data_IF_766899384871
#
_entry.id   IF_766899384871
#
_cell.length_a   1.000
_cell.length_b   1.000
_cell.length_c   1.000
_cell.angle_alpha   90.00
_cell.angle_beta   90.00
_cell.angle_gamma   90.00
#
_symmetry.space_group_name_H-M   'P 1'
#
loop_
_entity.id
_entity.type
_entity.pdbx_description
1 polymer ?
#
# COMPACT_ATOMS: atom_id res chain seq x y z
N UNK A 1 -53.58 5.89 60.88
CA UNK A 1 -53.98 5.51 60.04
C UNK A 1 -52.97 5.86 58.92
N UNK A 2 -51.71 4.93 58.57
CA UNK A 2 -50.41 5.17 57.65
C UNK A 2 -50.20 5.02 55.82
N UNK A 3 -50.51 5.74 55.83
CA UNK A 3 -50.73 5.90 53.91
C UNK A 3 -49.52 5.60 53.36
N UNK A 4 -49.20 3.99 52.71
CA UNK A 4 -48.12 3.96 52.42
C UNK A 4 -48.21 4.28 51.00
N UNK A 5 -46.71 5.42 50.50
CA UNK A 5 -46.74 5.87 49.52
C UNK A 5 -46.03 4.92 48.25
N UNK A 6 -46.78 3.86 47.40
CA UNK A 6 -46.00 2.81 46.70
C UNK A 6 -45.11 4.01 45.54
N UNK A 7 -43.55 3.85 45.43
CA UNK A 7 -43.20 4.78 44.25
C UNK A 7 -42.84 3.31 43.30
N UNK A 8 -43.79 3.68 42.28
CA UNK A 8 -42.68 2.60 41.30
C UNK A 8 -42.51 3.16 40.25
N UNK A 9 -40.66 2.41 40.34
CA UNK A 9 -39.60 2.54 39.97
C UNK A 9 -39.82 2.24 38.52
N UNK A 10 -40.23 2.57 37.71
CA UNK A 10 -39.82 2.47 36.74
C UNK A 10 -38.22 2.67 35.49
N UNK A 11 -38.07 1.54 35.70
CA UNK A 11 -36.59 1.03 35.31
C UNK A 11 -37.01 1.38 33.75
N UNK A 12 -36.05 2.36 33.16
CA UNK A 12 -36.15 2.70 31.75
C UNK A 12 -34.78 1.95 31.27
N UNK A 13 -34.67 0.91 31.07
CA UNK A 13 -33.88 -0.01 30.81
C UNK A 13 -33.82 0.42 28.59
N UNK A 14 -32.43 1.49 28.99
CA UNK A 14 -31.89 2.42 28.01
C UNK A 14 -31.27 1.04 27.41
N UNK A 15 -31.22 0.45 26.66
CA UNK A 15 -30.92 -0.98 25.91
C UNK A 15 -30.34 -0.16 25.38
N UNK A 16 -28.98 0.03 25.31
CA UNK A 16 -27.97 0.46 24.12
C UNK A 16 -27.86 -0.49 23.26
N UNK A 17 -28.83 -0.50 22.02
CA UNK A 17 -28.25 -1.44 21.02
C UNK A 17 -27.28 -0.50 20.58
N UNK A 18 -26.07 -1.36 20.98
CA UNK A 18 -25.07 -0.87 19.79
C UNK A 18 -25.31 -1.72 18.66
N UNK A 19 -25.86 -1.26 18.20
CA UNK A 19 -26.14 -1.38 16.27
C UNK A 19 -24.68 -1.81 15.76
N UNK A 20 -24.33 -2.76 15.25
CA UNK A 20 -23.08 -3.17 14.76
C UNK A 20 -23.36 -2.75 13.17
N UNK A 21 -22.13 -2.17 12.77
CA UNK A 21 -22.70 -1.33 11.24
C UNK A 21 -23.05 -3.17 10.77
N UNK A 22 -23.48 -3.22 9.79
CA UNK A 22 -23.22 -4.44 8.74
C UNK A 22 -22.00 -4.79 7.77
N UNK A 23 -21.68 -5.27 7.78
CA UNK A 23 -20.42 -5.83 7.16
C UNK A 23 -20.52 -5.01 5.39
N UNK A 24 -19.82 -4.19 4.83
CA UNK A 24 -19.71 -3.50 3.65
C UNK A 24 -19.61 -4.68 2.76
N UNK A 25 -20.71 -4.75 1.73
CA UNK A 25 -20.63 -6.16 0.29
C UNK A 25 -19.74 -5.61 -0.31
N UNK A 26 -18.75 -6.48 -1.49
CA UNK A 26 -18.51 -6.56 -2.40
C UNK A 26 -19.51 -6.51 -3.46
N UNK A 27 -20.12 -5.33 -4.35
CA UNK A 27 -21.56 -4.87 -5.01
C UNK A 27 -20.79 -4.87 -6.75
N UNK A 28 -19.72 -5.35 -6.19
CA UNK A 28 -18.52 -5.34 -7.71
C UNK A 28 -19.59 -6.06 -9.10
N UNK A 29 -20.17 -7.10 -8.96
CA UNK A 29 -20.58 -8.28 -10.02
C UNK A 29 -22.37 -7.71 -10.30
N UNK A 30 -22.52 -6.67 -9.39
CA UNK A 30 -23.91 -6.58 -9.95
C UNK A 30 -23.76 -4.83 -10.30
N UNK A 31 -22.58 -4.05 -10.63
CA UNK A 31 -22.49 -2.98 -10.73
C UNK A 31 -22.17 -3.20 -12.76
N UNK A 32 -22.37 -2.22 -13.13
CA UNK A 32 -22.26 -1.75 -14.59
C UNK A 32 -20.93 -0.72 -14.61
N UNK A 33 -20.20 -0.86 -15.92
CA UNK A 33 -18.83 -0.58 -15.73
C UNK A 33 -18.87 0.37 -16.82
N UNK A 34 -17.94 1.17 -17.41
CA UNK A 34 -18.14 2.16 -18.79
C UNK A 34 -16.80 2.67 -18.59
N UNK A 35 -15.80 2.25 -19.56
CA UNK A 35 -14.45 2.65 -19.90
C UNK A 35 -14.01 3.24 -20.68
N UNK A 36 -13.42 4.61 -20.52
CA UNK A 36 -12.89 5.41 -21.61
C UNK A 36 -12.29 5.22 -23.11
N UNK A 37 -11.72 3.81 -22.77
CA UNK A 37 -11.06 2.96 -23.97
C UNK A 37 -11.12 1.63 -24.35
N UNK A 38 -10.89 0.92 -25.06
CA UNK A 38 -11.14 -0.36 -25.63
C UNK A 38 -9.82 -1.25 -25.35
N UNK A 39 -9.12 -0.97 -24.82
CA UNK A 39 -7.64 -1.25 -24.99
C UNK A 39 -7.63 -2.80 -24.61
N UNK A 40 -8.45 -3.19 -22.80
CA UNK A 40 -8.44 -4.51 -22.94
C UNK A 40 -9.80 -4.54 -22.41
N UNK A 41 -10.33 -6.35 -22.12
CA UNK A 41 -11.54 -6.19 -21.59
C UNK A 41 -11.52 -5.73 -20.12
N UNK A 42 -12.43 -5.06 -19.98
CA UNK A 42 -12.73 -4.28 -18.46
C UNK A 42 -12.84 -5.32 -16.92
N UNK A 43 -13.75 -6.68 -17.22
CA UNK A 43 -13.58 -7.80 -16.76
C UNK A 43 -12.05 -8.38 -16.04
N UNK A 44 -11.21 -7.61 -17.32
CA UNK A 44 -9.87 -8.53 -16.24
C UNK A 44 -9.45 -7.54 -14.81
N UNK A 45 -10.52 -6.54 -14.84
CA UNK A 45 -10.17 -5.68 -13.41
C UNK A 45 -11.17 -6.09 -12.28
N UNK A 46 -12.17 -6.71 -12.97
CA UNK A 46 -13.00 -7.56 -11.63
C UNK A 46 -13.27 -9.20 -11.47
N UNK A 47 -11.95 -9.42 -12.13
CA UNK A 47 -11.99 -11.01 -11.87
C UNK A 47 -11.13 -11.90 -10.56
N UNK A 48 -10.69 -10.38 -9.93
CA UNK A 48 -10.48 -10.69 -8.06
C UNK A 48 -8.93 -11.57 -8.25
N UNK A 49 -8.10 -11.01 -9.72
CA UNK A 49 -6.87 -11.96 -10.25
C UNK A 49 -5.87 -10.67 -10.13
N UNK A 50 -5.14 -10.67 -8.97
CA UNK A 50 -4.05 -9.33 -9.46
C UNK A 50 -3.03 -9.91 -10.50
N UNK A 51 -3.02 -10.62 -10.78
CA UNK A 51 -2.17 -11.37 -12.25
C UNK A 51 -2.91 -10.60 -13.60
N UNK A 52 -3.97 -10.61 -13.54
CA UNK A 52 -4.95 -9.76 -14.70
C UNK A 52 -4.46 -8.56 -14.47
N UNK A 53 -5.11 -7.92 -15.26
CA UNK A 53 -5.31 -6.50 -15.45
C UNK A 53 -6.20 -5.48 -16.62
N UNK A 54 -6.93 -4.55 -16.37
CA UNK A 54 -7.51 -3.54 -17.47
C UNK A 54 -6.34 -2.46 -17.53
N UNK A 55 -6.17 -2.42 -18.91
CA UNK A 55 -5.05 -0.88 -19.32
C UNK A 55 -5.93 -0.12 -20.57
N UNK A 56 -6.06 1.31 -19.84
CA UNK A 56 -6.65 2.00 -21.06
C UNK A 56 -5.64 2.16 -21.82
N UNK A 57 -5.95 3.12 -23.65
CA UNK A 57 -5.28 3.50 -24.22
C UNK A 57 -4.46 4.52 -23.59
N UNK A 58 -3.30 4.86 -24.51
CA UNK A 58 -2.56 6.42 -24.11
C UNK A 58 -3.21 7.76 -24.10
N UNK A 59 -4.08 7.98 -23.76
CA UNK A 59 -5.09 9.11 -23.49
C UNK A 59 -4.44 10.12 -22.73
N UNK A 60 -5.40 11.36 -22.67
CA UNK A 60 -5.32 12.75 -22.06
C UNK A 60 -6.77 11.83 -20.79
N UNK A 61 -6.86 12.44 -19.06
CA UNK A 61 -7.42 11.73 -18.54
C UNK A 61 -8.36 10.84 -18.65
N UNK A 62 -7.96 9.64 -18.54
CA UNK A 62 -8.41 8.03 -18.57
C UNK A 62 -8.97 7.65 -17.66
N UNK A 63 -10.74 7.30 -17.91
CA UNK A 63 -11.52 7.08 -16.48
C UNK A 63 -11.68 5.83 -16.87
N UNK A 64 -12.96 5.08 -15.61
CA UNK A 64 -13.59 4.37 -15.31
C UNK A 64 -14.60 4.36 -14.55
N UNK A 65 -16.14 4.57 -15.10
CA UNK A 65 -17.35 5.11 -14.58
C UNK A 65 -18.29 3.65 -14.18
N UNK A 66 -18.46 3.77 -12.93
CA UNK A 66 -19.13 2.87 -12.41
C UNK A 66 -20.86 3.23 -12.11
N UNK A 67 -22.02 2.26 -12.47
CA UNK A 67 -22.90 2.56 -11.79
C UNK A 67 -23.41 1.65 -11.32
N UNK A 68 -24.15 1.98 -9.55
CA UNK A 68 -24.59 0.80 -8.75
C UNK A 68 -25.92 0.28 -9.70
N UNK A 69 -26.64 -0.90 -9.01
CA UNK A 69 -28.04 -1.24 -9.05
C UNK A 69 -28.50 0.06 -8.02
N UNK A 70 -29.84 -0.12 -8.58
CA UNK A 70 -31.06 0.87 -7.96
C UNK A 70 -31.18 0.13 -6.39
N UNK A 71 -30.91 1.23 -5.07
CA UNK A 71 -30.83 0.77 -4.07
C UNK A 71 -29.99 -0.19 -3.11
N UNK A 72 -28.76 0.29 -4.20
CA UNK A 72 -27.46 -0.15 -3.91
C UNK A 72 -26.17 1.08 -4.09
N UNK A 73 -26.16 1.57 -2.88
CA UNK A 73 -25.56 2.77 -3.98
C UNK A 73 -24.00 2.69 -3.52
N UNK A 74 -23.04 3.14 -4.16
CA UNK A 74 -21.49 2.78 -3.89
C UNK A 74 -21.23 3.47 -2.61
N UNK A 75 -20.62 3.27 -1.69
CA UNK A 75 -19.72 3.56 0.03
C UNK A 75 -18.50 4.01 -0.62
N UNK A 76 -17.44 3.38 -1.54
CA UNK A 76 -16.48 3.21 -1.44
C UNK A 76 -15.81 2.38 -2.51
N UNK A 77 -14.61 2.23 -2.81
CA UNK A 77 -13.55 1.39 -3.92
C UNK A 77 -12.65 1.34 -3.37
N UNK A 78 -12.32 -0.02 -3.48
CA UNK A 78 -11.23 -0.04 -3.24
C UNK A 78 -10.02 -0.57 -4.56
N UNK A 79 -9.29 0.13 -4.70
CA UNK A 79 -8.60 -0.10 -6.25
C UNK A 79 -7.23 -0.03 -6.14
N UNK A 80 -6.41 -1.54 -6.83
CA UNK A 80 -5.59 -1.96 -6.97
C UNK A 80 -4.12 -1.51 -8.39
N UNK A 81 -3.82 -0.85 -8.50
CA UNK A 81 -3.48 -0.18 -9.77
C UNK A 81 -2.40 -0.97 -9.72
N UNK A 82 -1.82 -1.19 -11.30
CA UNK A 82 -1.17 -1.73 -12.13
C UNK A 82 0.02 -0.57 -12.17
N UNK A 83 -0.33 0.15 -12.15
CA UNK A 83 0.64 2.03 -12.07
C UNK A 83 0.08 2.48 -11.92
N UNK A 84 0.72 3.50 -10.77
CA UNK A 84 0.33 4.99 -10.02
C UNK A 84 0.20 5.74 -11.38
N UNK A 85 -0.96 6.69 -11.26
CA UNK A 85 -1.14 7.67 -12.28
C UNK A 85 -0.47 8.85 -11.46
N UNK A 86 0.11 9.93 -12.41
CA UNK A 86 0.74 11.43 -11.15
C UNK A 86 -0.79 11.88 -10.61
N UNK A 87 -1.86 11.70 -10.95
CA UNK A 87 -2.64 12.37 -10.23
C UNK A 87 -4.19 11.90 -10.91
N UNK A 88 -5.30 11.99 -9.78
CA UNK A 88 -6.01 10.85 -10.07
C UNK A 88 -7.46 11.20 -8.95
N UNK A 89 -8.86 11.01 -9.28
CA UNK A 89 -9.50 12.03 -8.15
C UNK A 89 -10.69 10.27 -8.28
N UNK A 90 -11.66 10.36 -7.53
CA UNK A 90 -13.44 9.92 -7.42
C UNK A 90 -13.96 11.15 -7.45
N UNK A 91 -14.61 10.63 -8.51
CA UNK A 91 -15.89 11.81 -8.75
C UNK A 91 -17.22 11.12 -9.13
N UNK A 92 -18.29 11.90 -8.68
CA UNK A 92 -19.60 11.44 -8.83
C UNK A 92 -20.77 12.15 -9.15
N UNK A 93 -21.81 11.31 -9.66
CA UNK A 93 -22.65 12.10 -10.50
C UNK A 93 -23.74 11.52 -10.38
N UNK A 94 -25.39 12.55 -10.61
CA UNK A 94 -26.80 12.04 -10.03
C UNK A 94 -27.58 11.58 -11.44
N UNK A 95 -26.69 11.66 -12.45
CA UNK A 95 -27.40 11.37 -13.96
C UNK A 95 -26.30 10.94 -14.97
N UNK A 96 -24.83 10.53 -14.03
CA UNK A 96 -24.06 9.84 -14.66
C UNK A 96 -23.70 10.26 -16.23
N UNK A 97 -24.00 11.74 -15.96
CA UNK A 97 -23.57 12.08 -17.22
C UNK A 97 -22.51 13.70 -16.63
N UNK A 98 -22.81 14.25 -15.88
CA UNK A 98 -22.53 15.47 -15.28
C UNK A 98 -21.42 15.34 -14.00
N UNK A 99 -20.38 15.09 -13.71
CA UNK A 99 -19.45 14.57 -12.99
C UNK A 99 -19.06 15.77 -11.83
N UNK A 100 -18.76 15.33 -10.50
CA UNK A 100 -17.97 16.78 -10.03
C UNK A 100 -17.03 16.02 -9.12
N UNK A 101 -15.72 16.22 -8.70
CA UNK A 101 -14.91 15.95 -7.70
C UNK A 101 -15.48 15.62 -6.51
N UNK A 102 -15.26 14.08 -5.95
CA UNK A 102 -15.55 13.94 -5.15
C UNK A 102 -14.63 13.61 -3.39
N UNK A 103 -13.16 12.97 -4.17
CA UNK A 103 -12.36 12.74 -3.24
C UNK A 103 -11.02 12.73 -4.58
N UNK A 104 -10.27 13.63 -3.88
CA UNK A 104 -9.11 13.85 -4.62
C UNK A 104 -8.15 12.60 -4.20
N UNK A 105 -7.21 11.62 -5.26
CA UNK A 105 -7.00 10.40 -5.14
C UNK A 105 -5.36 10.51 -4.41
N UNK A 106 -5.19 9.79 -4.11
CA UNK A 106 -3.46 9.38 -3.05
C UNK A 106 -2.74 8.71 -3.73
N UNK A 107 -1.96 9.44 -4.07
CA UNK A 107 -0.84 8.44 -5.16
C UNK A 107 0.04 7.88 -4.63
N UNK A 108 0.26 7.75 -3.03
CA UNK A 108 1.50 7.02 -2.25
C UNK A 108 1.13 5.66 -1.93
N UNK A 109 -0.17 5.10 -2.36
CA UNK A 109 -0.63 3.71 -1.96
C UNK A 109 -1.10 3.20 -3.68
N UNK A 110 -0.29 2.07 -4.25
CA UNK A 110 -0.73 1.08 -5.25
C UNK A 110 -1.83 0.21 -4.65
N UNK A 111 -2.66 -0.50 -3.76
CA UNK A 111 -3.49 -0.62 -3.01
C UNK A 111 -4.35 0.45 -2.32
N UNK A 112 -5.40 0.72 -2.86
CA UNK A 112 -6.03 2.49 -1.99
C UNK A 112 -7.44 2.19 -1.73
N UNK A 113 -7.76 1.96 -0.26
CA UNK A 113 -9.56 2.47 -0.17
C UNK A 113 -9.94 3.48 -0.06
N UNK A 114 -11.14 3.75 -0.99
CA UNK A 114 -11.33 5.52 -0.74
C UNK A 114 -12.75 5.46 -0.51
N UNK A 115 -13.16 5.71 0.54
CA UNK A 115 -14.78 5.99 1.38
C UNK A 115 -14.94 7.31 0.69
N UNK A 116 -16.70 7.55 0.05
CA UNK A 116 -17.01 8.62 -0.44
C UNK A 116 -17.19 9.01 0.50
N UNK A 117 -17.72 11.00 0.77
CA UNK A 117 -18.37 11.47 1.38
C UNK A 117 -19.82 11.24 1.62
N UNK A 118 -20.31 11.16 0.79
CA UNK A 118 -22.07 10.72 0.76
C UNK A 118 -22.07 9.19 -0.73
N UNK A 119 -22.37 7.98 -0.06
CA UNK A 119 -22.85 7.26 -1.11
C UNK A 119 -23.41 7.46 -2.36
N UNK A 120 -23.14 7.22 -3.31
CA UNK A 120 -23.87 7.41 -4.63
C UNK A 120 -23.91 6.18 -5.66
N UNK A 121 -24.92 6.54 -6.39
CA UNK A 121 -25.15 6.03 -7.63
C UNK A 121 -24.58 5.71 -8.76
N UNK A 122 -23.97 6.57 -9.30
CA UNK A 122 -22.85 6.72 -9.67
C UNK A 122 -21.84 7.41 -10.08
N UNK A 123 -20.15 6.82 -10.03
CA UNK A 123 -19.23 6.75 -9.30
C UNK A 123 -18.29 6.68 -10.82
N UNK A 124 -17.49 7.68 -10.76
CA UNK A 124 -15.95 7.53 -12.00
C UNK A 124 -14.51 8.11 -10.90
N UNK A 125 -13.97 7.15 -11.80
CA UNK A 125 -12.36 6.88 -11.16
C UNK A 125 -11.68 7.39 -12.66
N UNK A 126 -11.19 9.19 -11.95
CA UNK A 126 -10.59 9.69 -13.17
C UNK A 126 -9.56 9.84 -12.82
N UNK A 127 -8.33 10.13 -13.86
CA UNK A 127 -6.70 10.41 -13.94
C UNK A 127 -6.80 11.72 -14.40
N UNK A 128 -6.10 12.52 -13.52
CA UNK A 128 -6.42 14.19 -13.72
C UNK A 128 -5.13 14.63 -14.49
N UNK A 129 -4.20 14.44 -14.85
CA UNK A 129 -3.13 14.43 -15.88
C UNK A 129 -3.00 14.83 -16.72
N UNK A 130 -2.92 16.30 -17.53
CA UNK A 130 -2.90 17.09 -18.91
C UNK A 130 -1.59 16.17 -19.74
N UNK A 131 -0.79 15.19 -19.53
CA UNK A 131 -0.51 14.04 -20.08
C UNK A 131 -0.87 13.06 -20.92
N UNK A 132 -1.03 12.39 -22.21
CA UNK A 132 -1.31 11.14 -22.20
C UNK A 132 -0.90 10.15 -21.66
N UNK A 133 -1.52 9.16 -21.12
CA UNK A 133 -1.14 8.35 -19.98
C UNK A 133 -2.10 7.19 -20.18
N UNK A 134 -1.67 5.77 -19.44
CA UNK A 134 -2.42 4.61 -19.33
C UNK A 134 -2.73 4.65 -17.85
N UNK A 135 -4.08 4.44 -17.62
CA UNK A 135 -4.60 4.25 -16.41
C UNK A 135 -4.36 2.64 -16.55
N UNK A 136 -3.98 1.81 -15.76
CA UNK A 136 -3.78 0.28 -15.49
C UNK A 136 -4.28 -0.05 -14.14
N UNK A 137 -5.29 -1.03 -14.00
CA UNK A 137 -5.94 -1.51 -12.61
C UNK A 137 -5.65 -2.88 -12.88
N UNK A 138 -5.27 -3.40 -11.86
CA UNK A 138 -5.23 -4.84 -11.59
C UNK A 138 -6.42 -5.40 -11.06
N UNK A 139 -6.94 -5.11 -9.99
CA UNK A 139 -8.40 -5.49 -9.36
C UNK A 139 -9.33 -3.83 -8.84
N UNK A 140 -10.43 -4.16 -9.18
CA UNK A 140 -11.36 -3.01 -8.98
C UNK A 140 -12.39 -3.63 -7.99
N UNK A 141 -12.75 -3.20 -6.63
CA UNK A 141 -13.67 -3.50 -5.97
C UNK A 141 -14.74 -2.35 -5.84
N UNK A 142 -15.84 -2.75 -5.62
CA UNK A 142 -17.32 -1.76 -5.27
C UNK A 142 -17.57 -2.35 -3.84
N UNK A 143 -17.57 -1.12 -3.15
CA UNK A 143 -18.03 -1.14 -1.88
C UNK A 143 -19.66 -0.75 -1.35
N UNK A 144 -20.39 -1.15 -0.72
CA UNK A 144 -21.52 -0.69 0.22
C UNK A 144 -21.50 -0.05 0.88
N UNK A 145 -22.07 0.73 1.34
CA UNK A 145 -21.93 0.71 3.32
C UNK A 145 -21.89 -0.03 3.96
N UNK A 146 -21.10 0.03 5.00
CA UNK A 146 -21.09 -0.81 5.97
C UNK A 146 -19.31 -0.67 6.95
N UNK A 147 -19.14 -1.73 7.67
CA UNK A 147 -18.08 -1.81 7.98
C UNK A 147 -17.05 -2.71 7.38
N UNK A 148 -15.30 -2.04 6.57
CA UNK A 148 -14.68 -2.81 5.79
C UNK A 148 -14.29 -4.05 5.88
N UNK A 149 -14.59 -4.78 4.93
CA UNK A 149 -14.08 -6.07 5.26
C UNK A 149 -12.67 -6.40 5.45
N UNK A 150 -12.41 -7.59 6.21
CA UNK A 150 -10.28 -7.36 6.61
C UNK A 150 -9.10 -7.51 5.45
N UNK A 151 -9.79 -8.05 4.22
CA UNK A 151 -9.09 -8.10 2.54
C UNK A 151 -8.92 -6.78 2.50
N UNK A 152 -9.71 -5.27 3.06
CA UNK A 152 -9.70 -3.90 2.38
C UNK A 152 -8.41 -3.53 2.93
N UNK A 153 -7.30 -3.11 1.88
CA UNK A 153 -6.32 -2.72 2.63
C UNK A 153 -6.34 -1.26 2.74
N UNK A 154 -6.70 -0.18 4.04
CA UNK A 154 -6.13 0.47 4.06
C UNK A 154 -5.00 0.61 5.07
N UNK A 155 -4.16 1.35 3.55
CA UNK A 155 -2.63 1.84 4.44
C UNK A 155 -2.61 2.95 4.95
N UNK A 156 -1.74 2.85 6.14
CA UNK A 156 -1.50 4.37 6.63
C UNK A 156 0.10 4.45 6.04
N UNK A 157 0.49 6.01 5.59
CA UNK A 157 1.69 6.39 5.55
C UNK A 157 2.83 5.87 6.23
N UNK A 158 3.99 5.33 4.97
CA UNK A 158 5.51 4.73 6.32
C UNK A 158 5.64 5.91 7.27
N UNK A 159 6.37 5.12 8.53
CA UNK A 159 6.60 5.94 9.67
C UNK A 159 7.47 6.94 8.90
N UNK A 160 7.58 8.63 10.01
CA UNK A 160 8.68 9.18 10.08
C UNK A 160 10.12 8.43 10.35
N UNK A 161 9.57 7.82 11.33
CA UNK A 161 10.87 7.88 12.28
C UNK A 161 10.71 6.12 12.94
N UNK A 162 11.59 5.01 12.37
CA UNK A 162 11.77 3.66 12.80
C UNK A 162 11.93 2.92 14.26
N UNK A 163 12.03 2.16 15.06
CA UNK A 163 12.59 1.47 15.83
C UNK A 163 13.34 0.30 14.75
N UNK A 164 12.83 -0.27 14.13
CA UNK A 164 13.29 -1.38 13.36
C UNK A 164 12.69 -0.95 11.75
N UNK A 165 14.22 -1.21 11.21
CA UNK A 165 14.13 -0.91 9.77
C UNK A 165 13.85 -2.91 9.37
N UNK A 166 13.28 -3.42 8.53
CA UNK A 166 13.44 -4.30 7.30
C UNK A 166 13.69 -4.16 6.83
N UNK A 167 14.99 -4.65 5.81
CA UNK A 167 15.49 -4.82 4.46
C UNK A 167 15.50 -5.90 3.77
N UNK A 168 14.24 -6.00 3.11
CA UNK A 168 14.04 -6.88 2.12
C UNK A 168 14.62 -7.18 0.61
N UNK A 169 15.32 -7.89 0.55
CA UNK A 169 15.41 -8.14 -1.29
C UNK A 169 14.56 -7.82 -1.98
N UNK A 170 13.84 -9.14 -2.05
CA UNK A 170 12.47 -9.32 -3.18
C UNK A 170 11.18 -9.04 -2.38
N UNK A 171 10.20 -8.84 -2.92
CA UNK A 171 8.97 -9.45 -2.67
C UNK A 171 8.73 -10.85 -2.37
N UNK A 172 8.49 -11.17 -1.33
CA UNK A 172 8.20 -12.70 -0.46
C UNK A 172 9.25 -12.95 0.52
N UNK A 173 10.29 -12.37 0.67
CA UNK A 173 11.54 -12.83 1.38
C UNK A 173 11.03 -12.16 2.77
N UNK A 174 10.11 -11.36 3.28
CA UNK A 174 9.71 -10.48 4.30
C UNK A 174 8.91 -11.95 5.14
N UNK A 175 7.87 -12.80 4.29
CA UNK A 175 7.54 -13.93 4.38
C UNK A 175 8.23 -15.03 4.86
N UNK A 176 9.11 -15.22 3.94
CA UNK A 176 9.55 -16.38 4.17
C UNK A 176 11.43 -16.25 5.49
N UNK A 177 11.64 -15.00 5.38
CA UNK A 177 12.65 -15.50 6.34
C UNK A 177 12.76 -14.56 7.43
N UNK A 178 11.80 -13.15 7.51
CA UNK A 178 11.07 -11.90 8.50
C UNK A 178 9.59 -12.36 9.08
N UNK A 179 8.89 -13.60 8.41
CA UNK A 179 7.97 -13.59 8.44
C UNK A 179 7.41 -13.69 10.01
N UNK A 180 8.10 -14.29 11.38
CA UNK A 180 7.45 -14.62 12.77
C UNK A 180 7.92 -13.21 13.45
N UNK A 181 9.47 -12.48 12.62
CA UNK A 181 9.93 -10.96 13.33
C UNK A 181 9.02 -9.94 12.88
N UNK A 182 8.44 -9.69 12.05
CA UNK A 182 7.55 -8.55 11.61
C UNK A 182 6.73 -8.51 12.70
N UNK A 183 5.83 -9.44 12.53
CA UNK A 183 4.04 -9.23 13.10
C UNK A 183 4.24 -9.18 14.51
N UNK A 184 5.41 -9.78 15.21
CA UNK A 184 6.42 -9.79 16.34
C UNK A 184 6.45 -8.20 17.12
N UNK A 185 7.34 -7.79 16.53
CA UNK A 185 7.88 -6.06 16.75
C UNK A 185 6.62 -5.29 16.58
N UNK A 186 5.91 -5.17 14.89
CA UNK A 186 4.96 -4.48 14.57
C UNK A 186 3.89 -4.35 15.25
N UNK A 187 2.85 -6.16 15.47
CA UNK A 187 1.90 -6.23 16.22
C UNK A 187 2.07 -6.28 17.25
N UNK A 188 2.36 -7.01 18.23
CA UNK A 188 2.24 -7.56 19.28
C UNK A 188 3.21 -6.62 20.11
N UNK A 189 4.64 -6.28 20.07
CA UNK A 189 5.42 -5.28 20.62
C UNK A 189 4.99 -3.54 20.00
N UNK A 190 3.93 -3.39 19.21
CA UNK A 190 3.70 -2.31 18.61
C UNK A 190 4.62 -1.21 18.27
N UNK A 191 6.35 -1.95 17.73
CA UNK A 191 7.32 -1.03 17.70
C UNK A 191 7.22 -0.09 16.08
N UNK A 192 7.74 0.89 15.81
CA UNK A 192 7.19 1.30 14.80
C UNK A 192 8.37 0.41 13.76
N UNK A 193 8.12 -0.42 12.79
CA UNK A 193 8.56 -1.10 12.04
C UNK A 193 8.45 -0.21 10.60
N UNK A 194 9.25 -0.14 9.43
CA UNK A 194 9.48 0.10 8.31
C UNK A 194 10.35 -1.16 7.82
N UNK A 195 9.26 -1.87 6.48
CA UNK A 195 9.52 -2.53 5.81
C UNK A 195 9.86 -1.78 4.38
N UNK A 196 11.38 -2.28 4.17
CA UNK A 196 11.94 -2.19 2.38
C UNK A 196 12.43 -2.93 1.96
N UNK A 197 11.86 -2.81 0.50
CA UNK A 197 12.30 -3.96 -0.60
C UNK A 197 13.36 -2.97 -1.35
N UNK A 198 14.01 -4.07 -1.78
CA UNK A 198 15.09 -3.25 -2.45
C UNK A 198 14.22 -3.52 -3.89
N UNK A 199 14.11 -4.31 -4.87
CA UNK A 199 13.58 -4.84 -5.73
C UNK A 199 11.38 -4.74 -5.66
N UNK A 200 11.04 -4.51 -6.98
CA UNK A 200 9.77 -5.03 -7.01
C UNK A 200 9.27 -6.14 -8.14
N UNK A 201 10.29 -6.02 -9.01
CA UNK A 201 10.70 -6.23 -10.31
C UNK A 201 8.87 -6.20 -11.45
N UNK A 202 7.98 -6.31 -11.13
CA UNK A 202 6.33 -5.86 -11.78
C UNK A 202 5.37 -5.67 -10.64
N UNK A 203 4.32 -5.26 -11.36
CA UNK A 203 3.19 -4.87 -10.76
C UNK A 203 2.56 -6.46 -10.02
N UNK A 204 2.29 -7.30 -10.33
CA UNK A 204 2.19 -8.78 -9.68
C UNK A 204 2.71 -9.28 -8.32
N UNK A 205 4.25 -8.86 -8.56
CA UNK A 205 5.13 -8.32 -7.27
C UNK A 205 4.68 -7.75 -6.42
N UNK A 206 4.25 -6.34 -6.41
CA UNK A 206 4.23 -5.31 -5.96
C UNK A 206 2.75 -5.60 -5.03
N UNK A 207 1.74 -6.97 -5.72
CA UNK A 207 0.58 -6.70 -4.76
C UNK A 207 0.78 -8.07 -3.76
N UNK A 208 1.71 -8.92 -4.67
CA UNK A 208 2.63 -10.11 -3.40
C UNK A 208 2.73 -9.36 -2.27
N UNK A 209 3.62 -8.25 -2.32
CA UNK A 209 4.42 -7.94 -0.95
C UNK A 209 3.22 -7.37 -0.20
N UNK A 210 1.97 -6.62 -0.98
CA UNK A 210 1.40 -5.77 0.04
C UNK A 210 0.14 -7.02 0.72
N UNK A 211 0.04 -7.86 0.19
CA UNK A 211 -1.06 -8.69 0.43
C UNK A 211 -0.53 -9.34 1.33
N UNK A 212 1.12 -9.68 1.22
CA UNK A 212 1.56 -10.53 2.76
C UNK A 212 1.87 -9.30 3.69
N UNK A 213 2.47 -7.85 4.06
CA UNK A 213 2.55 -7.82 4.74
C UNK A 213 0.93 -6.99 5.54
N UNK A 214 0.17 -7.35 4.53
CA UNK A 214 -1.44 -7.08 5.24
C UNK A 214 -2.00 -8.03 6.12
N UNK A 215 -1.79 -9.27 5.53
CA UNK A 215 -1.51 -10.55 6.64
C UNK A 215 -0.87 -10.68 7.64
N UNK A 216 0.05 -10.32 7.62
CA UNK A 216 0.93 -10.18 8.95
C UNK A 216 0.52 -8.87 9.85
N UNK A 217 -0.82 -8.08 9.36
CA UNK A 217 -1.00 -7.26 10.42
C UNK A 217 -0.54 -5.83 10.36
N UNK A 218 0.30 -5.60 9.01
CA UNK A 218 1.17 -4.64 9.22
C UNK A 218 0.44 -3.08 8.44
N UNK A 219 -0.05 -2.37 8.84
CA UNK A 219 -0.32 -1.41 8.58
C UNK A 219 -0.44 0.04 7.49
N UNK A 220 0.95 0.05 8.13
CA UNK A 220 2.11 0.72 7.77
C UNK A 220 2.52 0.47 5.95
N UNK A 221 2.74 1.48 5.34
CA UNK A 221 2.69 1.48 3.49
C UNK A 221 4.60 0.98 3.92
N UNK A 222 4.89 0.06 3.33
CA UNK A 222 6.34 -0.30 3.15
C UNK A 222 7.11 0.74 1.76
N UNK A 223 8.14 1.12 1.78
CA UNK A 223 9.04 1.47 1.15
C UNK A 223 9.71 0.75 -0.32
N UNK A 224 9.27 0.80 -1.90
CA UNK A 224 9.69 -0.20 -2.53
C UNK A 224 10.34 0.93 -3.62
N UNK A 225 11.58 -0.10 -3.43
CA UNK A 225 12.99 -0.30 -4.19
C UNK A 225 12.14 -0.41 -5.28
N UNK A 226 13.46 0.69 -7.07
CA UNK A 226 12.98 0.55 -8.03
C UNK A 226 14.40 -0.40 -9.02
N UNK A 227 15.06 -1.06 -8.08
CA UNK A 227 15.85 -1.48 -8.50
C UNK A 227 15.74 -2.46 -9.09
N UNK A 228 16.43 -3.27 -10.35
CA UNK A 228 16.24 -4.83 -11.21
C UNK A 228 16.81 -5.92 -10.24
N UNK A 229 15.40 -6.92 -10.42
CA UNK A 229 15.40 -7.94 -9.75
C UNK A 229 16.69 -8.66 -10.83
N UNK A 230 18.02 -9.77 -10.35
CA UNK A 230 18.61 -10.18 -11.06
C UNK A 230 19.09 -11.28 -10.54
N UNK A 231 18.95 -12.64 -10.66
CA UNK A 231 20.03 -13.52 -10.83
C UNK A 231 21.34 -13.69 -10.96
N UNK A 232 22.32 -13.12 -10.20
CA UNK A 232 23.76 -12.90 -10.23
C UNK A 232 24.63 -13.94 -9.98
N UNK A 233 25.83 -14.06 -10.61
CA UNK A 233 26.57 -15.56 -10.21
C UNK A 233 27.69 -15.20 -9.17
N UNK A 234 27.91 -14.08 -8.40
CA UNK A 234 28.87 -13.10 -7.45
C UNK A 234 28.54 -12.09 -7.12
N UNK A 235 29.01 -11.97 -5.89
CA UNK A 235 28.71 -10.37 -5.09
C UNK A 235 28.99 -9.12 -6.16
N UNK A 236 30.16 -9.14 -7.01
CA UNK A 236 30.47 -8.00 -7.87
C UNK A 236 29.21 -7.80 -9.21
N UNK A 237 28.89 -9.23 -9.84
CA UNK A 237 27.87 -9.03 -10.58
C UNK A 237 26.49 -8.24 -9.99
N UNK A 238 26.19 -9.11 -9.11
CA UNK A 238 25.16 -8.73 -8.10
C UNK A 238 24.84 -6.74 -7.97
N UNK A 239 26.37 -5.93 -7.34
CA UNK A 239 26.05 -4.70 -7.57
C UNK A 239 26.25 -4.32 -8.56
N UNK A 240 27.07 -4.86 -9.56
CA UNK A 240 26.81 -4.27 -11.12
C UNK A 240 25.32 -4.21 -11.52
N UNK A 241 24.79 -5.24 -11.81
CA UNK A 241 23.46 -5.27 -12.02
C UNK A 241 22.63 -4.24 -11.35
N UNK A 242 22.80 -3.83 -10.16
CA UNK A 242 21.62 -2.95 -9.75
C UNK A 242 22.47 -1.51 -9.95
N UNK A 243 23.41 -1.56 -10.81
CA UNK A 243 23.83 -0.23 -11.37
C UNK A 243 25.34 0.53 -10.17
N UNK A 244 26.13 -0.53 -9.77
CA UNK A 244 26.82 -0.36 -8.81
C UNK A 244 27.15 -0.05 -6.97
N UNK A 245 27.57 -0.45 -6.78
CA UNK A 245 27.69 0.08 -5.36
C UNK A 245 27.36 1.18 -4.80
N UNK A 246 27.60 2.45 -5.53
CA UNK A 246 27.35 3.59 -5.14
C UNK A 246 26.30 3.99 -4.92
N UNK A 247 25.53 3.58 -5.64
CA UNK A 247 23.88 3.77 -5.97
C UNK A 247 23.29 2.95 -4.67
N UNK A 248 23.35 1.40 -5.10
CA UNK A 248 22.99 0.93 -4.01
C UNK A 248 23.03 1.55 -2.08
N UNK A 249 24.60 1.67 -1.82
CA UNK A 249 24.84 2.72 -0.62
C UNK A 249 24.36 3.72 -0.90
N UNK A 250 24.13 4.67 -1.85
CA UNK A 250 23.18 5.66 -1.71
C UNK A 250 21.70 5.79 -1.38
N UNK A 251 21.28 4.54 -1.73
CA UNK A 251 19.84 4.43 -1.48
C UNK A 251 19.43 3.57 -0.24
N UNK A 252 20.46 2.98 0.65
CA UNK A 252 20.39 2.95 2.04
C UNK A 252 20.88 3.29 3.03
N UNK A 253 21.87 4.38 2.84
CA UNK A 253 22.19 5.55 3.47
C UNK A 253 20.79 6.32 3.66
N UNK A 254 20.07 6.72 2.28
CA UNK A 254 18.85 7.62 2.50
C UNK A 254 17.95 7.02 3.07
N UNK A 255 17.64 5.48 3.38
CA UNK A 255 16.46 4.94 4.23
C UNK A 255 17.48 5.00 5.67
N UNK A 256 18.38 4.99 6.22
CA UNK A 256 18.91 5.25 7.37
C UNK A 256 18.57 6.25 8.19
N UNK A 257 19.52 7.56 7.25
CA UNK A 257 19.02 8.89 7.29
C UNK A 257 17.72 9.29 7.30
N UNK A 258 16.74 8.88 6.31
CA UNK A 258 15.75 9.28 6.00
C UNK A 258 14.16 9.00 7.79
N UNK A 259 15.15 7.39 7.89
CA UNK A 259 13.65 6.70 9.00
C UNK A 259 14.43 6.56 10.33
N UNK A 260 15.58 6.79 10.50
CA UNK A 260 16.40 6.49 11.88
C UNK A 260 16.42 5.54 12.57
N UNK A 261 16.47 4.43 11.75
CA UNK A 261 16.47 3.09 12.36
C UNK A 261 17.83 3.22 13.93
N UNK A 262 16.76 2.33 15.03
CA UNK A 262 17.79 2.07 15.83
C UNK A 262 18.36 0.51 15.62
N UNK A 263 17.41 -0.33 15.12
CA UNK A 263 18.00 -1.70 14.38
C UNK A 263 17.59 -1.74 13.23
N UNK A 264 18.50 -2.46 12.54
CA UNK A 264 17.97 -2.87 10.94
C UNK A 264 18.31 -4.41 10.93
N UNK A 265 17.65 -4.89 10.28
CA UNK A 265 17.46 -6.81 10.21
C UNK A 265 17.21 -6.63 8.57
N UNK A 266 18.21 -7.65 8.40
CA UNK A 266 18.35 -8.14 6.64
C UNK A 266 18.40 -9.45 6.64
N UNK A 267 18.96 -9.91 4.86
CA UNK A 267 19.29 -11.26 4.99
C UNK A 267 20.69 -11.51 5.89
N UNK A 268 20.81 -13.09 5.47
CA UNK A 268 22.24 -13.39 5.87
C UNK A 268 23.30 -12.75 4.56
N UNK A 269 24.44 -12.85 5.67
CA UNK A 269 25.59 -12.69 5.20
C UNK A 269 25.85 -13.34 3.67
N UNK A 270 25.72 -14.48 3.62
CA UNK A 270 26.37 -15.75 2.99
C UNK A 270 25.14 -15.86 1.87
N UNK A 271 23.76 -14.78 1.97
CA UNK A 271 22.80 -14.93 1.34
C UNK A 271 21.65 -16.44 1.54
N UNK A 272 20.73 -16.00 1.78
CA UNK A 272 20.00 -17.55 1.91
C UNK A 272 20.07 -18.61 0.39
N UNK A 273 20.25 -19.89 0.86
CA UNK A 273 20.82 -20.58 -0.49
C UNK A 273 21.66 -20.07 -1.39
N UNK A 274 22.20 -19.01 -0.86
CA UNK A 274 23.23 -18.36 -1.38
C UNK A 274 23.14 -17.69 -2.89
N UNK A 275 21.86 -17.09 -2.78
CA UNK A 275 21.36 -15.90 -3.66
C UNK A 275 22.23 -15.03 -3.77
N UNK A 276 22.78 -13.97 -4.73
CA UNK A 276 24.32 -13.23 -4.66
C UNK A 276 23.36 -11.33 -4.26
N UNK A 277 22.06 -11.40 -4.58
CA UNK A 277 21.75 -10.07 -4.61
C UNK A 277 21.26 -9.81 -2.80
N UNK A 278 20.96 -11.27 -2.16
CA UNK A 278 20.86 -11.07 -0.80
C UNK A 278 21.80 -10.60 -0.05
N UNK A 279 23.54 -12.14 -0.37
CA UNK A 279 24.48 -10.98 -0.17
C UNK A 279 25.15 -9.79 0.23
N UNK A 280 24.58 -9.40 -1.31
CA UNK A 280 24.95 -7.97 -1.89
C UNK A 280 23.99 -6.91 -0.66
N UNK A 281 23.03 -7.10 -0.60
CA UNK A 281 21.87 -5.96 0.64
C UNK A 281 22.36 -6.06 2.02
N UNK A 282 22.96 -7.86 2.31
CA UNK A 282 23.35 -8.35 3.80
C UNK A 282 25.03 -6.90 3.68
N UNK A 283 25.88 -6.94 2.69
CA UNK A 283 27.18 -6.41 2.47
C UNK A 283 26.79 -5.30 2.45
N UNK A 284 26.32 -4.53 1.62
CA UNK A 284 25.76 -2.85 1.66
C UNK A 284 25.05 -2.55 3.14
N UNK A 285 24.12 -3.30 3.57
CA UNK A 285 23.64 -2.49 4.80
C UNK A 285 24.45 -2.34 6.07
N UNK A 286 25.41 -3.56 6.33
CA UNK A 286 26.05 -3.48 7.41
C UNK A 286 27.37 -1.95 6.94
N UNK A 287 28.07 -2.08 5.56
CA UNK A 287 29.34 -0.73 5.30
C UNK A 287 28.44 0.57 5.38
N UNK A 288 26.95 0.52 5.06
CA UNK A 288 25.99 2.03 5.02
C UNK A 288 25.84 2.08 6.86
N UNK A 289 25.78 1.49 8.28
CA UNK A 289 25.95 2.18 8.85
C UNK A 289 26.93 3.33 9.16
N UNK A 290 28.84 2.96 8.82
CA UNK A 290 28.99 4.27 9.24
C UNK A 290 29.02 5.06 7.91
N UNK A 291 29.19 4.94 7.02
CA UNK A 291 28.48 6.07 5.94
C UNK A 291 27.44 6.78 5.98
N UNK A 292 26.11 6.18 6.59
CA UNK A 292 24.81 7.09 7.11
C UNK A 292 25.77 7.76 8.39
N UNK A 293 26.63 7.41 9.00
CA UNK A 293 27.23 8.09 10.46
C UNK A 293 28.09 9.68 10.07
N UNK A 294 28.16 9.44 8.52
CA UNK A 294 29.27 10.44 8.53
C UNK A 294 28.82 11.30 6.90
N UNK A 295 28.87 12.63 7.66
CA UNK A 295 28.35 13.88 6.86
C UNK A 295 28.79 14.09 5.31
N UNK A 296 30.38 13.92 5.22
CA UNK A 296 30.67 13.77 3.74
C UNK A 296 30.25 13.12 3.03
N UNK A 297 29.81 12.25 3.52
CA UNK A 297 29.26 11.07 2.32
C UNK A 297 27.48 11.07 2.14
N UNK A 298 27.43 10.95 0.39
CA UNK A 298 26.10 11.19 0.12
C UNK A 298 25.20 12.16 0.97
N UNK A 299 25.81 13.63 0.63
CA UNK A 299 25.69 15.14 0.72
C UNK A 299 24.30 15.49 0.64
N UNK A 300 23.41 14.74 -0.39
CA UNK A 300 22.00 14.98 -0.65
C UNK A 300 21.20 14.80 0.47
N UNK A 301 21.28 13.11 0.92
CA UNK A 301 20.49 12.77 1.91
C UNK A 301 21.18 13.33 3.49
N UNK A 302 22.14 14.00 3.40
CA UNK A 302 22.56 14.90 4.94
C UNK A 302 22.17 15.88 4.88
N UNK A 303 22.07 16.66 4.28
CA UNK A 303 21.19 17.68 3.63
C UNK A 303 19.70 17.89 4.03
N UNK A 304 18.78 16.79 3.34
CA UNK A 304 17.40 16.46 3.60
C UNK A 304 17.40 15.81 5.16
N UNK A 305 17.88 14.82 5.51
CA UNK A 305 17.34 14.03 6.87
C UNK A 305 18.47 14.44 8.03
N UNK A 306 19.88 14.93 7.53
CA UNK A 306 20.95 14.68 8.66
C UNK A 306 21.65 13.52 8.18
N UNK A 307 22.59 12.85 9.91
CA UNK A 307 23.31 11.92 9.57
C UNK A 307 22.78 11.14 10.58
N UNK A 308 22.71 9.81 10.80
CA UNK A 308 21.93 8.84 11.51
C UNK A 308 23.36 7.41 11.77
N UNK A 309 23.15 7.24 13.32
CA UNK A 309 24.04 5.95 13.54
C UNK A 309 23.17 5.26 13.97
N UNK A 310 23.13 3.75 13.37
CA UNK A 310 22.63 2.47 13.83
C UNK A 310 22.93 1.68 14.72
N UNK A 311 22.02 1.70 15.66
CA UNK A 311 22.97 0.95 17.44
C UNK A 311 23.37 -0.50 16.80
N UNK A 312 22.18 -1.36 15.77
CA UNK A 312 22.30 -3.08 15.80
C UNK A 312 22.20 -3.29 14.67
#
# INVERSE_FOLDING_TARGET
>A
MKKWLIALLTLLALSLSVAFAAEANDITEDCKFKVCSSGRKYTLMTDKKYTSYWESNKIKTPWIAITAPEGKPIAGLYVCFGNMPESWEIQTSDDGKDWFTAVPGDTRFLHAYVALPQPAQHVRLAVTSEKKTALRINDLFVLSEGDLPDWVQVWQPTEEKADILFLSTHPDDELIFFGGAIPTYAVEQQRKVVVAYFTRSNTTRSSELLNGLWHMGVRTYPVIGTFKDSYAKNLKAAYKSAGGKGKVNEWIVGLYRQYKPEVVVTQDTNGEYGHKQHMMIADAAQNCIALAANEDEFTASTIAYGTWQVKK
#
